data_IF_815072623061
#
_entry.id   IF_815072623061
#
_cell.length_a   1.000
_cell.length_b   1.000
_cell.length_c   1.000
_cell.angle_alpha   90.00
_cell.angle_beta   90.00
_cell.angle_gamma   90.00
#
_symmetry.space_group_name_H-M   'P 1'
#
loop_
_entity.id
_entity.type
_entity.pdbx_description
1 polymer ?
#
# COMPACT_ATOMS: atom_id res chain seq x y z
N UNK A 1 -4.80 -19.38 -8.05
CA UNK A 1 -5.67 -17.96 -8.68
C UNK A 1 -4.81 -16.56 -8.18
N UNK A 2 -4.75 -15.88 -8.96
CA UNK A 2 -3.96 -14.43 -9.58
C UNK A 2 -4.63 -13.70 -8.25
N UNK A 3 -3.37 -13.43 -7.43
CA UNK A 3 -3.62 -12.21 -6.58
C UNK A 3 -4.46 -11.26 -6.78
N UNK A 4 -5.64 -10.62 -6.22
CA UNK A 4 -6.08 -9.20 -6.44
C UNK A 4 -5.12 -8.03 -6.21
N UNK A 5 -5.32 -6.86 -7.05
CA UNK A 5 -4.55 -5.90 -6.44
C UNK A 5 -4.59 -5.66 -5.10
N UNK A 6 -6.05 -6.19 -4.24
CA UNK A 6 -6.53 -4.93 -2.89
C UNK A 6 -5.11 -6.42 -1.54
N UNK A 7 -5.68 -7.35 -2.76
CA UNK A 7 -4.61 -8.72 -1.36
C UNK A 7 -3.20 -8.46 -1.77
N UNK A 8 -2.91 -7.85 -3.08
CA UNK A 8 -1.24 -7.98 -3.32
C UNK A 8 -0.58 -6.65 -2.36
N UNK A 9 -1.88 -5.59 -2.06
CA UNK A 9 -1.33 -4.30 -1.30
C UNK A 9 -1.66 -4.65 0.15
N UNK A 10 -2.35 -5.36 0.84
CA UNK A 10 -2.13 -6.05 2.18
C UNK A 10 -0.98 -6.42 2.19
N UNK A 11 -0.84 -7.60 1.17
CA UNK A 11 0.04 -8.05 1.41
C UNK A 11 1.32 -7.31 2.47
N UNK A 12 1.86 -6.51 1.00
CA UNK A 12 3.00 -5.52 1.57
C UNK A 12 3.14 -4.51 2.58
N UNK A 13 1.76 -3.93 3.26
CA UNK A 13 0.99 -3.67 4.10
C UNK A 13 1.83 -4.19 5.62
N UNK A 14 1.35 -5.42 5.22
CA UNK A 14 1.65 -6.22 6.92
C UNK A 14 3.29 -6.75 6.56
N UNK A 15 3.94 -7.21 5.20
CA UNK A 15 5.10 -7.67 5.31
C UNK A 15 6.16 -6.65 6.04
N UNK A 16 5.81 -5.29 5.67
CA UNK A 16 6.99 -3.91 6.08
C UNK A 16 6.19 -3.33 7.51
N UNK A 17 4.98 -3.68 7.53
CA UNK A 17 4.65 -3.15 9.08
C UNK A 17 4.17 -1.96 8.61
N UNK A 18 3.62 -1.41 7.80
CA UNK A 18 3.48 -0.26 7.02
C UNK A 18 2.08 0.42 8.34
N UNK A 19 1.95 1.71 8.61
CA UNK A 19 0.99 2.40 9.25
C UNK A 19 0.10 2.81 8.33
N UNK A 20 -1.62 3.02 8.58
CA UNK A 20 -2.03 4.05 7.51
C UNK A 20 -1.61 5.02 6.64
N UNK A 21 -0.58 5.75 7.43
CA UNK A 21 -0.34 7.37 7.04
C UNK A 21 1.15 6.94 6.29
N UNK A 22 2.08 6.02 6.48
CA UNK A 22 3.16 5.91 5.38
C UNK A 22 2.44 5.53 4.23
N UNK A 23 1.26 4.50 4.63
CA UNK A 23 0.87 3.88 3.08
C UNK A 23 0.02 5.49 2.25
N UNK A 24 -0.54 6.15 3.20
CA UNK A 24 -1.61 7.37 2.54
C UNK A 24 -0.28 8.02 1.60
N UNK A 25 1.12 8.27 2.23
CA UNK A 25 2.33 9.45 1.68
C UNK A 25 2.26 8.27 0.52
N UNK A 26 2.38 6.69 0.69
CA UNK A 26 2.73 6.47 -0.64
C UNK A 26 2.00 6.14 -1.69
N UNK A 27 0.91 6.50 -1.79
CA UNK A 27 -0.34 6.36 -2.51
C UNK A 27 -0.65 7.79 -3.02
N UNK A 28 -0.50 8.66 -1.79
CA UNK A 28 -1.40 10.40 -2.44
C UNK A 28 -1.88 10.42 -1.55
N UNK A 29 -2.79 9.30 -0.77
CA UNK A 29 -4.13 9.82 -0.69
C UNK A 29 -4.23 10.20 1.11
N UNK A 30 -5.37 10.48 1.42
CA UNK A 30 -5.46 10.42 2.94
C UNK A 30 -5.15 10.03 3.84
N UNK A 31 -4.64 9.52 5.24
CA UNK A 31 -5.07 8.16 5.95
C UNK A 31 -6.27 7.82 6.09
N UNK A 32 -7.39 8.60 6.65
CA UNK A 32 -8.86 7.94 6.46
C UNK A 32 -9.11 7.21 5.43
N UNK A 33 -8.72 7.61 3.97
CA UNK A 33 -8.96 6.69 2.83
C UNK A 33 -8.51 5.79 2.65
N UNK A 34 -7.11 5.55 3.08
CA UNK A 34 -6.41 4.26 3.61
C UNK A 34 -7.09 3.36 4.81
N UNK A 35 -7.38 3.66 5.65
CA UNK A 35 -8.13 2.60 6.74
C UNK A 35 -9.80 2.42 5.87
N UNK A 36 -10.25 3.06 5.51
CA UNK A 36 -11.45 2.64 5.04
C UNK A 36 -11.81 1.31 3.75
N UNK A 37 -10.19 1.66 3.00
CA UNK A 37 -9.80 0.73 1.71
C UNK A 37 -9.20 -0.48 2.84
N UNK A 38 -9.08 -0.37 3.93
CA UNK A 38 -7.93 -1.35 4.95
C UNK A 38 -8.74 -2.26 5.28
N UNK A 39 -10.01 -1.83 6.18
CA UNK A 39 -11.06 -2.31 6.71
C UNK A 39 -12.19 -2.82 5.76
N UNK A 40 -12.59 -2.50 4.28
CA UNK A 40 -13.22 -2.63 3.44
C UNK A 40 -14.59 -2.22 3.42
N UNK A 41 -14.25 -0.51 4.44
CA UNK A 41 -15.55 0.04 4.53
C UNK A 41 -16.50 0.62 3.23
N UNK A 42 -17.26 0.33 3.42
CA UNK A 42 -18.44 0.36 2.82
C UNK A 42 -17.95 -0.02 0.94
N UNK A 43 -17.44 -1.08 1.08
CA UNK A 43 -16.53 -1.72 -0.32
C UNK A 43 -15.60 -1.25 -0.48
N UNK A 44 -14.62 -0.44 -0.60
CA UNK A 44 -13.62 0.79 -0.14
C UNK A 44 -12.25 -0.33 -0.37
N UNK A 45 -11.69 -0.79 -1.55
CA UNK A 45 -10.93 -1.68 -2.11
C UNK A 45 -9.40 -0.96 -2.59
N UNK A 46 -8.04 -1.25 -2.07
CA UNK A 46 -7.23 -0.67 -3.10
C UNK A 46 -7.64 -1.09 -4.76
N UNK A 47 -6.90 -0.02 -5.47
CA UNK A 47 -6.82 -0.44 -6.93
C UNK A 47 -5.45 -0.52 -7.29
N UNK A 48 -5.01 -1.44 -8.75
CA UNK A 48 -4.42 -1.47 -8.91
C UNK A 48 -3.17 -0.32 -8.85
N UNK A 49 -3.38 0.87 -9.19
CA UNK A 49 -2.99 2.37 -8.83
C UNK A 49 -2.22 2.14 -7.42
N UNK A 50 -3.45 1.86 -6.58
CA UNK A 50 -3.02 2.37 -5.40
C UNK A 50 -1.38 1.07 -5.23
N UNK A 51 -1.47 -0.20 -5.68
CA UNK A 51 -0.70 -1.54 -5.35
C UNK A 51 0.33 -0.79 -5.97
N UNK A 52 0.18 -0.55 -8.00
CA UNK A 52 1.72 -0.36 -8.26
C UNK A 52 2.67 1.33 -7.79
N UNK A 53 1.92 2.13 -6.95
CA UNK A 53 2.38 3.26 -6.34
C UNK A 53 2.71 3.03 -4.87
N UNK A 54 2.46 2.07 -3.79
CA UNK A 54 2.48 1.58 -2.63
C UNK A 54 4.16 0.45 -3.36
N UNK A 55 4.34 -0.41 -4.08
CA UNK A 55 5.00 -1.11 -4.34
C UNK A 55 6.35 -0.51 -4.88
N UNK A 56 5.90 0.41 -6.00
CA UNK A 56 7.19 1.35 -6.27
C UNK A 56 7.92 2.31 -5.41
N UNK A 57 7.07 2.62 -4.93
CA UNK A 57 7.68 3.72 -3.33
C UNK A 57 8.38 3.02 -2.89
N UNK A 58 7.84 1.92 -2.04
CA UNK A 58 8.80 1.31 -0.89
C UNK A 58 10.44 0.19 -1.66
N UNK A 59 10.22 -0.50 -3.05
CA UNK A 59 11.25 -1.21 -3.70
C UNK A 59 12.28 0.14 -4.19
N UNK A 60 11.99 1.60 -4.37
CA UNK A 60 12.80 2.67 -4.68
C UNK A 60 13.51 2.95 -3.02
N UNK A 61 12.86 2.82 -2.32
CA UNK A 61 13.68 3.46 -0.65
C UNK A 61 14.37 1.86 -0.21
N UNK A 62 13.70 0.48 -0.42
CA UNK A 62 14.61 -0.33 -0.22
C UNK A 62 16.05 -0.45 -1.17
N UNK A 63 15.95 0.03 -2.37
CA UNK A 63 17.54 0.32 -2.84
C UNK A 63 18.07 1.10 -2.49
N UNK A 64 17.82 2.41 -2.14
CA UNK A 64 18.64 3.37 -1.68
C UNK A 64 19.36 3.05 -0.33
N UNK A 65 18.55 1.86 0.73
CA UNK A 65 19.19 1.39 1.68
C UNK A 65 20.15 0.00 1.57
N UNK A 66 20.11 -0.37 0.01
CA UNK A 66 20.88 -1.32 -0.41
C UNK A 66 22.14 -1.00 -0.90
N UNK A 67 22.33 0.44 -1.36
CA UNK A 67 23.47 1.51 -1.73
C UNK A 67 23.99 2.32 -0.11
N UNK A 68 23.64 2.04 0.51
CA UNK A 68 24.04 3.41 2.22
C UNK A 68 25.66 2.21 2.08
#
# INVERSE_FOLDING_TARGET
>A
MEQTPHEKTLIIIKELELSARQVAVAIGKTGSAVAKKQNQENGNKFLSEDFEKLKSFYIKKLEKIKTL
#
